data_IF_499772508333
#
_entry.id   IF_499772508333
#
_cell.length_a   1.000
_cell.length_b   1.000
_cell.length_c   1.000
_cell.angle_alpha   90.00
_cell.angle_beta   90.00
_cell.angle_gamma   90.00
#
_symmetry.space_group_name_H-M   'P 1'
#
loop_
_entity.id
_entity.type
_entity.pdbx_description
1 polymer ?
#
# COMPACT_ATOMS: atom_id res chain seq x y z
N UNK A 1 -34.69 -16.50 -19.92
CA UNK A 1 -35.06 -15.83 -18.35
C UNK A 1 -35.38 -14.65 -18.22
N UNK A 2 -34.71 -13.75 -18.94
CA UNK A 2 -34.70 -12.21 -18.83
C UNK A 2 -35.61 -11.51 -19.70
N UNK A 3 -35.66 -12.39 -20.99
CA UNK A 3 -36.49 -11.33 -22.24
C UNK A 3 -38.01 -12.00 -21.78
N UNK A 4 -38.54 -13.00 -20.66
CA UNK A 4 -39.79 -13.19 -20.37
C UNK A 4 -40.10 -12.36 -18.96
N UNK A 5 -39.21 -12.13 -18.12
CA UNK A 5 -39.91 -10.80 -17.70
C UNK A 5 -40.17 -9.66 -17.90
N UNK A 6 -39.43 -9.16 -18.97
CA UNK A 6 -39.64 -7.97 -19.66
C UNK A 6 -40.92 -7.64 -20.27
N UNK A 7 -41.29 -9.09 -21.29
CA UNK A 7 -42.33 -9.11 -21.34
C UNK A 7 -43.45 -9.32 -20.41
N UNK A 8 -43.59 -9.92 -19.79
CA UNK A 8 -44.71 -9.76 -18.29
C UNK A 8 -44.46 -8.37 -17.68
N UNK A 9 -43.72 -7.37 -17.98
CA UNK A 9 -43.80 -6.13 -17.32
C UNK A 9 -44.43 -5.28 -18.39
N UNK A 10 -44.46 -5.72 -19.53
CA UNK A 10 -44.92 -5.12 -20.81
C UNK A 10 -46.57 -5.30 -20.87
N UNK A 11 -47.14 -6.35 -20.66
CA UNK A 11 -48.28 -6.77 -20.56
C UNK A 11 -49.27 -6.69 -19.45
N UNK A 12 -48.78 -6.51 -18.47
CA UNK A 12 -49.15 -5.81 -16.98
C UNK A 12 -49.45 -4.33 -16.92
N UNK A 13 -48.26 -3.59 -17.69
CA UNK A 13 -48.61 -2.01 -18.07
C UNK A 13 -49.40 -1.49 -19.00
N UNK A 14 -49.79 -2.43 -19.93
CA UNK A 14 -50.77 -2.20 -20.97
C UNK A 14 -52.21 -2.65 -20.64
N UNK A 15 -52.53 -2.98 -20.05
CA UNK A 15 -53.91 -3.40 -19.61
C UNK A 15 -54.49 -2.34 -18.03
N UNK A 16 -53.65 -1.52 -17.24
CA UNK A 16 -54.17 -1.17 -16.25
C UNK A 16 -54.25 0.53 -16.26
N UNK A 17 -54.16 1.32 -17.19
CA UNK A 17 -54.17 2.52 -17.37
C UNK A 17 -54.62 3.47 -18.27
N UNK A 18 -55.93 3.80 -19.01
CA UNK A 18 -56.63 4.43 -19.82
C UNK A 18 -57.16 5.56 -19.79
N UNK A 19 -55.99 6.33 -18.67
CA UNK A 19 -56.16 7.77 -18.15
C UNK A 19 -55.08 7.87 -17.52
N UNK A 20 -53.90 7.93 -17.54
CA UNK A 20 -52.46 8.82 -16.86
C UNK A 20 -52.18 10.04 -18.18
N UNK A 21 -52.18 11.02 -17.66
CA UNK A 21 -51.46 12.37 -18.49
C UNK A 21 -50.17 11.94 -18.50
N UNK A 22 -49.13 12.47 -19.48
CA UNK A 22 -47.95 12.20 -19.66
C UNK A 22 -47.51 12.65 -18.03
N UNK A 23 -47.44 13.61 -17.47
CA UNK A 23 -46.55 14.07 -16.47
C UNK A 23 -46.63 12.99 -15.35
N UNK A 24 -48.01 12.82 -14.73
CA UNK A 24 -48.21 11.72 -13.68
C UNK A 24 -47.57 10.01 -14.56
N UNK A 25 -47.93 9.98 -15.67
CA UNK A 25 -46.94 8.68 -15.81
C UNK A 25 -45.46 8.97 -15.63
N UNK A 26 -44.41 9.75 -16.02
CA UNK A 26 -43.20 10.00 -15.84
C UNK A 26 -42.91 9.62 -14.41
N UNK A 27 -43.49 10.25 -13.54
CA UNK A 27 -43.77 10.30 -11.82
C UNK A 27 -43.75 8.92 -11.45
N UNK A 28 -44.63 8.03 -11.93
CA UNK A 28 -44.93 6.88 -11.82
C UNK A 28 -44.10 5.49 -11.89
N UNK A 29 -43.37 5.84 -13.55
CA UNK A 29 -42.22 4.98 -14.09
C UNK A 29 -41.41 5.26 -13.15
N UNK A 30 -40.90 6.27 -12.51
CA UNK A 30 -39.37 6.66 -11.88
C UNK A 30 -39.78 6.28 -10.35
N UNK A 31 -40.78 6.04 -9.90
CA UNK A 31 -41.17 5.69 -8.91
C UNK A 31 -41.12 3.58 -8.63
N UNK A 32 -41.48 3.44 -10.35
CA UNK A 32 -41.47 2.04 -9.99
C UNK A 32 -40.02 1.50 -10.16
N UNK A 33 -39.48 2.18 -10.80
CA UNK A 33 -37.67 2.02 -11.23
C UNK A 33 -36.82 2.32 -10.35
N UNK A 34 -37.28 3.11 -9.18
CA UNK A 34 -36.51 3.61 -8.24
C UNK A 34 -37.12 1.94 -6.88
N UNK A 35 -38.35 1.95 -6.87
CA UNK A 35 -38.70 0.69 -5.85
C UNK A 35 -37.98 -0.96 -6.45
N UNK A 36 -38.01 -0.58 -7.85
CA UNK A 36 -37.21 -2.07 -8.62
C UNK A 36 -35.57 -1.93 -8.07
N UNK A 37 -34.88 -1.02 -8.69
CA UNK A 37 -33.97 -1.03 -8.07
C UNK A 37 -33.16 -1.23 -6.72
N UNK A 38 -34.23 -0.83 -6.41
CA UNK A 38 -33.84 -1.23 -4.48
C UNK A 38 -33.93 -2.33 -4.31
N UNK A 39 -34.71 -3.16 -4.83
CA UNK A 39 -35.21 -4.62 -4.45
C UNK A 39 -34.04 -5.18 -5.06
N UNK A 40 -33.75 -4.95 -5.86
CA UNK A 40 -32.88 -5.47 -7.23
C UNK A 40 -31.32 -5.43 -6.32
N UNK A 41 -31.13 -4.04 -5.28
CA UNK A 41 -29.41 -4.24 -4.56
C UNK A 41 -29.97 -4.93 -3.14
N UNK A 42 -31.06 -4.92 -2.57
CA UNK A 42 -31.75 -5.48 -1.12
C UNK A 42 -31.65 -7.35 -1.35
N UNK A 43 -31.88 -7.99 -2.65
CA UNK A 43 -31.89 -9.09 -3.27
C UNK A 43 -30.07 -9.34 -3.47
N UNK A 44 -29.56 -8.82 -4.12
CA UNK A 44 -28.00 -8.76 -4.29
C UNK A 44 -27.53 -8.65 -2.76
N UNK A 45 -27.38 -8.03 -2.27
CA UNK A 45 -26.94 -7.61 -0.73
C UNK A 45 -27.63 -9.04 -0.06
N UNK A 46 -28.40 -9.65 -0.11
CA UNK A 46 -29.04 -10.08 0.43
C UNK A 46 -28.62 -12.19 -0.21
N UNK A 47 -28.16 -12.25 -1.25
CA UNK A 47 -27.76 -13.12 -2.11
C UNK A 47 -25.84 -13.20 -1.74
N UNK A 48 -25.58 -12.06 -1.42
CA UNK A 48 -24.37 -12.07 -1.30
C UNK A 48 -24.12 -12.91 0.26
N UNK A 49 -25.21 -12.04 1.30
CA UNK A 49 -25.32 -12.53 2.44
C UNK A 49 -25.47 -14.09 2.88
N UNK A 50 -26.13 -14.57 1.78
CA UNK A 50 -26.51 -15.87 1.93
C UNK A 50 -25.56 -16.72 1.25
N UNK A 51 -24.56 -16.64 0.14
CA UNK A 51 -22.85 -17.36 -0.28
C UNK A 51 -22.04 -16.76 1.15
N UNK A 52 -21.69 -15.41 1.73
CA UNK A 52 -20.97 -15.08 2.64
C UNK A 52 -21.29 -16.35 3.77
N UNK A 53 -22.76 -16.57 4.34
CA UNK A 53 -23.29 -17.68 5.06
C UNK A 53 -23.28 -19.41 5.05
N UNK A 54 -23.00 -19.02 3.86
CA UNK A 54 -22.78 -20.80 2.82
C UNK A 54 -21.44 -21.28 3.15
N UNK A 55 -20.38 -19.96 3.15
CA UNK A 55 -18.79 -19.82 3.29
C UNK A 55 -18.47 -20.01 4.55
N UNK A 56 -19.09 -19.68 5.48
CA UNK A 56 -18.63 -19.66 6.78
C UNK A 56 -18.97 -21.25 7.56
N UNK A 57 -20.41 -21.77 6.81
CA UNK A 57 -20.74 -22.85 7.30
C UNK A 57 -20.06 -24.20 6.74
N UNK A 58 -18.98 -24.31 5.91
CA UNK A 58 -18.15 -25.22 5.34
C UNK A 58 -16.92 -25.18 6.45
N UNK A 59 -17.10 -25.18 7.47
CA UNK A 59 -16.35 -25.27 8.26
C UNK A 59 -15.54 -27.04 9.21
N UNK A 60 -14.43 -27.38 8.20
CA UNK A 60 -13.64 -27.41 8.86
C UNK A 60 -12.53 -26.70 9.35
N UNK A 61 -13.41 -25.99 10.48
CA UNK A 61 -12.43 -25.06 11.12
C UNK A 61 -11.32 -25.79 11.95
N UNK A 62 -10.13 -25.48 11.30
CA UNK A 62 -8.89 -25.94 12.12
C UNK A 62 -8.81 -24.72 13.58
N UNK A 63 -8.70 -25.52 14.49
CA UNK A 63 -8.57 -24.53 15.58
C UNK A 63 -8.09 -23.36 15.20
N UNK A 64 -8.81 -22.67 16.11
CA UNK A 64 -8.74 -21.14 15.91
C UNK A 64 -6.84 -20.47 15.98
N UNK A 65 -7.01 -19.70 14.85
CA UNK A 65 -5.56 -19.54 14.77
C UNK A 65 -5.25 -18.16 15.67
N UNK A 66 -4.26 -18.33 15.93
CA UNK A 66 -3.27 -17.56 17.27
C UNK A 66 -3.19 -15.99 16.29
N UNK A 67 -2.65 -16.22 15.16
CA UNK A 67 -2.15 -15.48 14.49
C UNK A 67 -2.88 -15.33 12.79
N UNK A 68 -3.75 -14.20 12.85
CA UNK A 68 -3.78 -14.18 11.34
C UNK A 68 -2.55 -12.81 10.25
N UNK A 69 -1.61 -13.04 9.14
CA UNK A 69 -1.56 -11.98 8.56
C UNK A 69 -1.96 -12.14 7.34
N UNK A 70 -2.41 -11.03 6.90
CA UNK A 70 -3.35 -10.52 5.76
C UNK A 70 -2.05 -9.63 4.59
N UNK A 71 -1.51 -10.27 3.38
CA UNK A 71 -1.42 -9.68 2.49
C UNK A 71 -2.03 -9.47 1.57
N UNK A 72 -2.44 -8.28 0.92
CA UNK A 72 -3.26 -7.38 -0.11
C UNK A 72 -2.67 -7.82 -1.47
N UNK A 73 -1.36 -7.40 -1.39
CA UNK A 73 -0.45 -7.85 -2.74
C UNK A 73 0.72 -8.42 -2.67
N UNK A 74 1.46 -9.54 -3.30
CA UNK A 74 2.59 -9.87 -3.16
C UNK A 74 3.48 -9.16 -3.26
N UNK A 75 3.61 -7.49 -3.20
CA UNK A 75 4.56 -6.79 -2.73
C UNK A 75 5.05 -6.53 -1.48
N UNK A 76 3.68 -6.77 -0.66
CA UNK A 76 4.23 -6.97 0.72
C UNK A 76 4.84 -7.97 0.97
N UNK A 77 5.48 -9.33 0.50
CA UNK A 77 5.68 -10.57 1.05
C UNK A 77 7.69 -10.10 2.10
N UNK A 78 7.92 -8.85 1.12
CA UNK A 78 9.44 -9.10 2.02
C UNK A 78 9.39 -7.83 3.01
N UNK A 79 8.25 -7.65 2.92
CA UNK A 79 7.65 -6.50 4.88
C UNK A 79 7.01 -7.88 5.73
N UNK A 80 6.76 -9.00 5.12
CA UNK A 80 5.92 -9.78 5.88
C UNK A 80 7.07 -11.49 6.11
N UNK A 81 7.28 -11.57 5.48
CA UNK A 81 8.64 -12.80 5.02
C UNK A 81 9.09 -12.45 6.49
N UNK A 82 10.17 -11.86 7.07
CA UNK A 82 11.15 -11.63 8.11
C UNK A 82 10.04 -11.83 9.39
N UNK A 83 9.09 -11.76 9.38
CA UNK A 83 8.12 -11.52 10.52
C UNK A 83 7.77 -13.27 11.09
N UNK A 84 6.93 -13.25 9.77
CA UNK A 84 7.07 -15.03 9.24
C UNK A 84 7.90 -16.05 9.83
N UNK A 85 8.86 -15.94 9.29
CA UNK A 85 10.13 -16.62 9.79
C UNK A 85 10.64 -16.39 11.20
N UNK A 86 10.62 -15.17 12.01
CA UNK A 86 10.50 -15.12 13.57
C UNK A 86 9.79 -16.19 14.06
N UNK A 87 8.53 -15.66 13.75
CA UNK A 87 7.01 -16.29 14.03
C UNK A 87 7.65 -18.40 13.94
N UNK A 88 7.44 -18.96 13.27
CA UNK A 88 8.59 -20.04 12.92
C UNK A 88 8.72 -20.55 14.14
N UNK A 89 10.16 -19.93 14.47
CA UNK A 89 10.93 -19.80 14.93
C UNK A 89 10.78 -19.93 16.10
N UNK A 90 9.31 -19.16 16.52
CA UNK A 90 8.89 -19.55 18.18
C UNK A 90 7.84 -19.95 18.13
N UNK A 91 7.33 -21.48 17.31
CA UNK A 91 6.56 -22.13 16.82
C UNK A 91 5.24 -21.33 17.52
N UNK A 92 4.81 -19.95 16.91
CA UNK A 92 4.00 -19.66 16.96
C UNK A 92 2.82 -19.98 15.83
N UNK A 93 2.05 -20.49 16.10
CA UNK A 93 0.84 -21.32 14.38
C UNK A 93 0.31 -20.16 13.63
N UNK A 94 0.66 -19.55 12.47
CA UNK A 94 0.11 -18.72 11.41
C UNK A 94 -0.51 -18.98 10.39
N UNK A 95 -1.71 -18.34 10.01
CA UNK A 95 -2.35 -18.47 8.91
C UNK A 95 -2.25 -16.93 8.05
N UNK A 96 -1.52 -17.51 6.80
CA UNK A 96 -1.60 -16.06 6.18
C UNK A 96 -2.53 -16.24 5.07
N UNK A 97 -3.30 -15.01 4.33
CA UNK A 97 -3.95 -14.83 3.85
C UNK A 97 -3.48 -14.00 2.59
N UNK A 98 -3.33 -14.63 1.54
CA UNK A 98 -2.73 -13.67 0.15
C UNK A 98 -4.27 -13.20 -1.03
N UNK A 99 -4.04 -12.37 -0.93
CA UNK A 99 -4.89 -11.78 -2.28
C UNK A 99 -3.84 -11.85 -3.99
N UNK A 100 -2.77 -12.17 -4.06
CA UNK A 100 -1.81 -12.66 -4.94
C UNK A 100 -1.86 -14.22 -5.32
N UNK A 101 -2.05 -14.85 -6.15
CA UNK A 101 -1.86 -15.97 -6.35
C UNK A 101 -0.45 -16.48 -6.76
N UNK A 102 0.80 -15.88 -6.67
CA UNK A 102 2.08 -15.98 -6.75
C UNK A 102 2.73 -15.07 -5.97
N UNK A 103 2.34 -14.63 -4.58
CA UNK A 103 2.55 -14.86 -3.63
C UNK A 103 3.92 -15.14 -3.15
N UNK A 104 5.01 -14.90 -2.88
CA UNK A 104 6.40 -15.40 -2.40
C UNK A 104 6.23 -16.78 -1.24
N UNK A 105 5.25 -16.18 -0.56
CA UNK A 105 5.09 -16.94 0.74
C UNK A 105 4.47 -18.42 1.14
N UNK A 106 4.09 -18.38 -0.45
CA UNK A 106 3.13 -20.23 -0.83
C UNK A 106 4.89 -20.84 -0.94
N UNK A 107 5.66 -20.35 -1.39
CA UNK A 107 7.46 -20.94 -1.15
C UNK A 107 7.74 -21.51 0.22
N UNK A 108 7.08 -20.91 1.38
CA UNK A 108 7.67 -21.18 2.55
C UNK A 108 6.92 -22.37 3.52
N UNK A 109 7.77 -23.46 3.73
CA UNK A 109 6.95 -25.15 4.06
C UNK A 109 7.62 -24.92 5.51
N UNK A 110 6.17 -24.79 6.65
CA UNK A 110 6.44 -25.44 8.06
C UNK A 110 5.13 -25.29 8.36
N UNK A 111 5.61 -26.59 9.16
CA UNK A 111 3.85 -27.09 10.21
C UNK A 111 3.53 -25.73 10.96
N UNK A 112 4.21 -24.67 11.47
CA UNK A 112 3.66 -23.78 12.31
C UNK A 112 3.04 -22.26 11.28
N UNK A 113 3.19 -22.58 9.66
CA UNK A 113 2.44 -21.61 8.44
C UNK A 113 1.65 -22.60 7.97
N UNK A 114 0.28 -21.96 7.83
CA UNK A 114 -0.64 -22.43 6.77
C UNK A 114 -0.66 -20.98 6.06
N UNK A 115 -0.99 -21.22 4.53
CA UNK A 115 -0.83 -19.79 3.81
C UNK A 115 -2.08 -20.34 2.62
N UNK A 116 -3.17 -18.82 2.23
CA UNK A 116 -3.93 -19.64 1.59
C UNK A 116 -3.96 -18.20 0.43
N UNK A 117 -4.35 -18.67 -1.01
CA UNK A 117 -4.96 -17.77 -1.85
C UNK A 117 -6.47 -17.05 -1.80
N UNK A 118 -6.74 -15.96 -0.98
CA UNK A 118 -8.37 -15.75 -0.99
C UNK A 118 -9.26 -15.26 -2.09
N UNK A 119 -8.46 -14.74 -3.08
CA UNK A 119 -9.41 -14.01 -3.85
C UNK A 119 -9.16 -13.02 -3.70
N UNK A 120 -9.26 -12.30 -4.51
CA UNK A 120 -9.11 -10.70 -5.21
C UNK A 120 -10.95 -9.85 -4.95
N UNK A 121 -10.51 -8.65 -4.16
CA UNK A 121 -11.34 -7.79 -4.11
C UNK A 121 -12.73 -8.39 -3.19
N UNK A 122 -14.29 -8.09 -3.37
CA UNK A 122 -15.20 -8.41 -2.32
C UNK A 122 -15.14 -9.91 -1.97
N UNK A 123 -14.66 -10.86 -3.27
CA UNK A 123 -14.31 -12.18 -2.56
C UNK A 123 -13.13 -12.11 -0.95
N UNK A 124 -12.66 -11.87 -1.55
CA UNK A 124 -11.16 -11.99 -0.55
C UNK A 124 -11.72 -11.09 1.19
N UNK A 125 -12.25 -10.00 0.83
CA UNK A 125 -12.92 -9.01 1.82
C UNK A 125 -14.59 -10.18 2.78
N UNK A 126 -15.23 -10.11 1.73
CA UNK A 126 -16.22 -11.34 2.48
C UNK A 126 -15.63 -12.49 3.66
N UNK A 127 -14.50 -12.97 2.94
CA UNK A 127 -13.65 -13.99 3.86
C UNK A 127 -13.46 -13.06 5.03
N UNK A 128 -12.34 -12.51 5.08
CA UNK A 128 -11.58 -11.54 6.04
C UNK A 128 -12.64 -11.07 6.65
N UNK A 129 -14.08 -10.65 6.56
CA UNK A 129 -15.16 -10.33 7.58
C UNK A 129 -15.54 -11.28 8.10
N UNK A 130 -14.81 -12.71 8.21
CA UNK A 130 -15.46 -13.53 8.97
C UNK A 130 -14.25 -14.79 9.49
N UNK A 131 -13.17 -13.79 9.62
CA UNK A 131 -12.09 -14.39 10.01
C UNK A 131 -12.05 -14.73 11.57
N UNK A 132 -11.62 -15.66 12.81
CA UNK A 132 -11.48 -16.04 14.04
C UNK A 132 -10.07 -16.04 14.08
N UNK A 133 -9.26 -15.01 14.53
CA UNK A 133 -7.80 -15.05 15.26
C UNK A 133 -8.02 -14.23 16.72
N UNK A 134 -6.49 -14.39 17.42
CA UNK A 134 -6.14 -13.45 18.38
C UNK A 134 -5.88 -12.27 17.95
N UNK A 135 -4.90 -12.51 16.91
CA UNK A 135 -3.96 -11.15 16.07
C UNK A 135 -4.25 -11.67 14.94
N UNK A 136 -4.75 -10.14 14.38
CA UNK A 136 -4.75 -10.04 12.72
C UNK A 136 -3.58 -8.81 12.60
N UNK A 137 -2.52 -8.98 11.77
CA UNK A 137 -1.62 -8.59 11.08
C UNK A 137 -1.58 -8.16 10.14
N UNK A 138 -1.82 -6.86 9.45
CA UNK A 138 -1.65 -6.08 8.07
C UNK A 138 -1.15 -4.82 7.96
N UNK A 139 -0.60 -4.76 6.58
CA UNK A 139 -0.50 -3.39 6.20
C UNK A 139 -1.55 -2.49 5.49
N UNK A 140 -2.47 -3.13 5.25
CA UNK A 140 -3.62 -2.60 4.52
C UNK A 140 -4.21 -1.03 5.52
N UNK A 141 -4.25 -0.08 5.26
CA UNK A 141 -5.32 0.78 6.19
C UNK A 141 -6.50 0.76 5.64
N UNK A 142 -7.63 2.08 6.08
CA UNK A 142 -8.87 2.01 6.45
C UNK A 142 -9.86 0.87 6.42
N UNK A 143 -8.88 -0.23 7.57
CA UNK A 143 -9.97 -0.85 8.43
C UNK A 143 -11.39 -0.71 8.42
N UNK A 144 -12.27 -1.20 8.33
CA UNK A 144 -13.67 -0.84 8.61
C UNK A 144 -14.18 0.08 8.20
N UNK A 145 -13.28 0.76 7.58
CA UNK A 145 -14.03 2.15 6.62
C UNK A 145 -14.55 2.07 5.59
N UNK A 146 -14.18 1.16 4.69
CA UNK A 146 -14.86 1.08 3.28
C UNK A 146 -15.14 -0.62 3.64
N UNK A 147 -14.79 -1.38 2.37
CA UNK A 147 -15.26 -2.75 2.30
C UNK A 147 -14.63 -3.85 2.99
N UNK A 148 -13.66 -3.59 3.84
CA UNK A 148 -13.06 -4.17 4.55
C UNK A 148 -13.53 -3.88 5.78
N UNK A 149 -13.91 -5.05 6.20
CA UNK A 149 -14.81 -4.91 8.19
C UNK A 149 -13.95 -5.35 9.04
N UNK A 150 -13.79 -5.22 10.03
CA UNK A 150 -13.33 -5.65 11.26
C UNK A 150 -14.20 -6.75 11.43
N UNK A 151 -13.44 -8.04 11.42
CA UNK A 151 -14.49 -9.59 11.86
C UNK A 151 -14.52 -9.32 13.67
N UNK A 152 -15.90 -9.63 13.98
CA UNK A 152 -15.82 -10.01 15.26
C UNK A 152 -15.24 -11.57 15.64
N UNK A 153 -14.67 -11.98 15.36
CA UNK A 153 -13.74 -13.50 15.87
C UNK A 153 -12.29 -12.89 16.08
N UNK A 154 -11.69 -11.55 15.36
CA UNK A 154 -10.68 -11.04 16.01
C UNK A 154 -10.50 -10.18 17.19
N UNK A 155 -9.74 -10.17 17.88
CA UNK A 155 -9.49 -9.84 19.13
C UNK A 155 -8.88 -8.39 19.29
N UNK A 156 -7.49 -8.26 18.46
CA UNK A 156 -7.00 -7.42 17.83
C UNK A 156 -6.41 -7.52 17.09
N UNK A 157 -6.55 -5.93 16.08
CA UNK A 157 -5.99 -5.63 14.95
C UNK A 157 -4.79 -4.60 15.05
N UNK A 158 -3.72 -5.28 14.38
CA UNK A 158 -2.57 -4.87 14.27
C UNK A 158 -2.26 -4.21 13.15
N UNK A 159 -1.70 -2.88 12.79
CA UNK A 159 -1.29 -2.45 11.36
C UNK A 159 0.25 -2.40 11.40
N UNK A 160 0.75 -2.70 10.23
CA UNK A 160 2.19 -2.07 10.23
C UNK A 160 2.52 -1.75 9.14
N UNK A 161 3.30 -0.33 9.65
CA UNK A 161 3.54 0.61 8.37
C UNK A 161 4.64 -0.11 7.36
N UNK A 162 4.49 0.00 6.11
CA UNK A 162 5.37 -0.44 4.96
C UNK A 162 6.08 0.28 4.83
N UNK A 163 6.13 1.99 5.00
CA UNK A 163 7.48 2.64 4.41
C UNK A 163 7.64 3.30 5.18
N UNK A 164 8.58 3.96 5.22
CA UNK A 164 9.07 4.98 6.50
C UNK A 164 9.08 6.44 6.60
N UNK A 165 7.98 6.92 5.69
CA UNK A 165 7.29 7.52 5.29
C UNK A 165 5.89 8.30 6.29
N UNK A 166 5.78 9.21 6.57
CA UNK A 166 5.12 10.19 7.05
C UNK A 166 3.43 9.16 6.95
N UNK A 167 2.74 9.14 8.85
CA UNK A 167 0.90 8.60 8.28
C UNK A 167 0.53 9.67 7.88
N UNK A 168 0.91 11.01 7.65
CA UNK A 168 0.09 12.12 6.76
C UNK A 168 -0.37 11.76 5.62
N UNK A 169 0.38 10.85 4.58
CA UNK A 169 0.19 10.63 3.42
C UNK A 169 -0.50 9.15 3.22
N UNK A 170 -1.64 8.92 4.25
CA UNK A 170 -2.45 8.17 4.08
C UNK A 170 -3.92 8.16 4.16
N UNK A 171 -4.88 8.08 3.16
CA UNK A 171 -6.06 8.33 2.95
C UNK A 171 -6.89 8.70 4.31
N UNK A 172 -7.73 9.63 4.51
CA UNK A 172 -8.52 9.59 5.86
C UNK A 172 -8.83 8.74 6.10
N UNK A 173 -9.05 8.41 7.77
CA UNK A 173 -9.38 7.01 8.48
C UNK A 173 -8.52 6.08 8.40
N UNK A 174 -7.06 6.26 8.32
CA UNK A 174 -6.25 5.21 7.73
C UNK A 174 -6.13 4.07 8.85
N UNK A 175 -5.95 4.65 10.36
CA UNK A 175 -5.22 3.67 11.51
C UNK A 175 -6.52 3.63 13.01
N UNK A 176 -8.21 4.29 12.25
CA UNK A 176 -8.83 4.95 13.29
C UNK A 176 -9.47 3.87 13.63
N UNK A 177 -9.42 2.51 13.37
CA UNK A 177 -10.19 1.17 13.97
C UNK A 177 -9.29 0.17 14.10
N UNK A 178 -7.68 0.86 13.99
CA UNK A 178 -6.86 -0.61 14.43
C UNK A 178 -6.74 -0.62 16.28
N UNK A 179 -6.18 -1.33 16.47
CA UNK A 179 -5.68 -1.66 18.01
C UNK A 179 -4.41 -1.06 18.43
N UNK A 180 -3.39 -1.44 17.71
CA UNK A 180 -2.03 -1.51 17.88
C UNK A 180 -1.28 -0.95 16.28
N UNK A 181 -0.27 -0.30 16.24
CA UNK A 181 0.59 0.33 14.70
C UNK A 181 1.76 -0.13 15.30
N UNK A 182 2.55 -0.84 14.45
CA UNK A 182 4.08 -0.89 14.07
C UNK A 182 4.31 -0.20 13.51
N UNK A 183 5.50 0.77 13.67
CA UNK A 183 5.90 1.94 13.06
C UNK A 183 7.67 1.66 12.18
N UNK A 184 8.13 2.16 11.51
CA UNK A 184 9.31 2.22 11.17
C UNK A 184 10.64 3.30 11.82
N UNK A 185 9.75 4.31 12.15
CA UNK A 185 10.61 5.27 13.55
C UNK A 185 9.54 5.90 14.37
N UNK A 186 10.22 6.81 15.18
CA UNK A 186 9.73 7.55 15.95
C UNK A 186 8.74 8.69 15.46
N UNK A 187 9.12 9.32 14.15
CA UNK A 187 8.83 10.41 13.98
C UNK A 187 7.35 10.23 14.00
N UNK A 188 6.87 9.35 12.94
CA UNK A 188 4.99 8.46 13.10
C UNK A 188 4.46 8.52 14.45
N UNK A 189 4.94 9.05 15.34
CA UNK A 189 4.11 8.58 16.65
C UNK A 189 3.58 10.17 16.84
N UNK A 190 3.79 11.25 16.33
CA UNK A 190 3.24 12.56 16.74
C UNK A 190 1.91 12.84 15.81
N UNK A 191 2.21 12.67 14.60
CA UNK A 191 0.69 12.10 13.79
C UNK A 191 -0.21 11.67 14.22
N UNK A 192 0.00 10.29 14.27
CA UNK A 192 -0.92 8.93 15.38
C UNK A 192 -1.61 9.93 16.39
N UNK A 193 -0.97 10.40 17.15
CA UNK A 193 -1.73 10.90 18.51
C UNK A 193 -2.50 12.31 18.48
N UNK A 194 -1.83 13.22 17.48
CA UNK A 194 -2.69 14.46 17.20
C UNK A 194 -3.93 14.04 16.32
N UNK A 195 -4.40 12.87 15.18
CA UNK A 195 -5.50 12.35 14.61
C UNK A 195 -6.15 11.63 15.82
N UNK A 196 -5.68 11.19 16.51
CA UNK A 196 -6.20 10.36 18.07
C UNK A 196 -6.96 11.51 18.44
N UNK A 197 -6.43 12.31 18.80
CA UNK A 197 -7.08 13.76 19.66
C UNK A 197 -7.96 14.38 19.19
N UNK A 198 -7.27 14.86 18.18
CA UNK A 198 -8.83 15.31 16.81
C UNK A 198 -10.00 14.95 16.51
N UNK A 199 -9.71 13.43 16.51
CA UNK A 199 -10.73 12.34 16.06
C UNK A 199 -12.01 11.71 17.78
N UNK A 200 -10.71 12.12 19.09
CA UNK A 200 -11.28 11.49 19.74
C UNK A 200 -11.58 10.43 20.06
N UNK A 201 -10.84 9.15 19.36
CA UNK A 201 -10.73 7.96 18.92
C UNK A 201 -10.05 7.43 20.29
N UNK A 202 -9.99 5.90 20.53
CA UNK A 202 -9.14 5.07 21.57
C UNK A 202 -7.67 5.51 20.93
N UNK A 203 -6.65 5.93 21.92
CA UNK A 203 -5.54 5.49 21.99
C UNK A 203 -4.95 3.98 21.34
N UNK A 204 -4.12 3.84 20.14
CA UNK A 204 -3.36 2.49 20.17
C UNK A 204 -1.92 2.61 20.53
N UNK A 205 -1.92 1.26 21.16
CA UNK A 205 -0.79 0.89 21.34
C UNK A 205 0.36 0.74 20.35
N UNK A 206 1.50 1.69 20.36
CA UNK A 206 2.48 1.86 18.97
C UNK A 206 3.68 1.22 19.74
N UNK A 207 4.11 1.17 19.07
CA UNK A 207 5.52 -0.01 18.65
C UNK A 207 6.80 0.53 17.99
N UNK A 208 7.68 0.82 17.79
CA UNK A 208 8.61 1.51 17.08
C UNK A 208 9.54 0.12 16.46
N UNK A 209 9.21 -0.54 15.67
CA UNK A 209 10.02 -1.73 15.92
C UNK A 209 10.72 -1.58 14.29
N UNK A 210 10.87 -0.83 13.43
CA UNK A 210 11.76 -0.42 12.40
C UNK A 210 11.23 -0.89 11.11
N UNK A 211 11.86 -1.58 10.11
CA UNK A 211 11.37 -1.68 8.78
C UNK A 211 11.61 -3.53 8.19
N UNK A 212 11.15 -4.40 8.88
CA UNK A 212 11.21 -5.66 8.36
C UNK A 212 11.69 -5.34 6.64
N UNK A 213 10.54 -4.55 5.91
CA UNK A 213 10.89 -4.60 4.02
C UNK A 213 12.21 -4.03 3.74
N UNK A 214 12.62 -2.86 4.58
CA UNK A 214 13.84 -2.24 4.07
C UNK A 214 15.21 -3.00 4.86
N UNK A 215 14.98 -3.89 5.79
CA UNK A 215 15.81 -4.87 6.40
C UNK A 215 16.03 -6.09 5.21
N UNK A 216 14.97 -6.31 4.55
CA UNK A 216 15.02 -7.44 3.46
C UNK A 216 15.50 -6.75 2.43
N UNK A 217 15.14 -6.02 1.76
CA UNK A 217 16.19 -4.52 0.61
C UNK A 217 17.22 -4.70 1.21
N UNK A 218 18.35 -4.18 2.31
CA UNK A 218 19.53 -4.30 2.50
C UNK A 218 20.37 -5.26 2.83
N UNK A 219 19.66 -5.93 2.84
CA UNK A 219 19.86 -7.37 2.69
C UNK A 219 20.54 -8.24 1.11
N UNK A 220 19.42 -7.74 0.06
CA UNK A 220 19.36 -8.28 -1.26
C UNK A 220 20.60 -6.87 -1.34
N UNK A 221 20.43 -5.86 -1.40
CA UNK A 221 21.48 -5.01 -1.83
C UNK A 221 23.02 -5.66 -1.29
N UNK A 222 23.18 -5.58 0.11
CA UNK A 222 24.94 -5.97 0.59
C UNK A 222 25.11 -7.21 -0.44
N UNK A 223 24.66 -7.60 -0.72
CA UNK A 223 24.82 -9.25 -1.53
C UNK A 223 25.58 -8.97 -2.75
N UNK A 224 24.78 -8.05 -3.25
CA UNK A 224 25.35 -7.18 -5.00
C UNK A 224 26.43 -6.50 -4.75
N UNK A 225 27.76 -6.77 -6.01
CA UNK A 225 28.45 -6.18 -6.14
C UNK A 225 28.38 -5.77 -7.59
N UNK A 226 28.05 -4.57 -8.24
CA UNK A 226 28.02 -3.81 -9.22
C UNK A 226 28.52 -2.40 -9.62
N UNK A 227 28.85 -2.48 -10.35
CA UNK A 227 29.27 -0.99 -10.88
C UNK A 227 28.16 0.09 -10.97
N UNK A 228 28.67 1.25 -10.28
CA UNK A 228 27.29 2.19 -10.82
C UNK A 228 27.22 2.82 -12.50
N UNK A 229 26.80 2.63 -12.91
CA UNK A 229 26.65 2.48 -14.47
C UNK A 229 25.72 3.35 -15.15
N UNK A 230 24.42 3.53 -13.72
CA UNK A 230 23.29 3.64 -13.93
C UNK A 230 22.58 5.01 -13.41
N UNK A 231 21.87 5.68 -13.79
CA UNK A 231 20.27 6.37 -13.50
C UNK A 231 19.16 6.06 -13.17
N UNK A 232 18.32 6.28 -12.14
CA UNK A 232 17.32 5.18 -11.98
C UNK A 232 16.38 6.73 -12.08
N UNK A 233 15.02 6.33 -12.73
CA UNK A 233 13.64 6.90 -12.83
C UNK A 233 13.04 5.79 -12.37
N UNK A 234 12.74 6.46 -10.77
CA UNK A 234 11.78 5.69 -10.35
C UNK A 234 10.01 6.42 -9.48
N UNK A 235 9.18 6.73 -10.50
CA UNK A 235 8.10 7.69 -10.48
C UNK A 235 7.29 7.43 -9.29
N UNK A 236 6.17 7.85 -9.16
CA UNK A 236 4.78 7.55 -8.38
C UNK A 236 3.88 7.75 -10.13
N UNK A 237 3.08 7.43 -9.58
CA UNK A 237 1.73 7.00 -10.59
C UNK A 237 0.70 8.20 -10.86
N UNK A 238 -0.34 8.58 -11.43
CA UNK A 238 -1.60 9.05 -11.87
C UNK A 238 -1.01 10.50 -12.72
N UNK A 239 -2.22 11.65 -12.78
CA UNK A 239 -2.18 12.51 -13.90
C UNK A 239 -0.75 13.67 -13.17
N UNK A 240 -0.12 13.41 -12.10
CA UNK A 240 0.37 14.43 -11.62
C UNK A 240 1.93 13.72 -11.93
N UNK A 241 2.23 12.44 -11.66
CA UNK A 241 3.42 11.43 -12.01
C UNK A 241 4.32 12.29 -13.12
N UNK A 242 5.79 11.70 -12.33
CA UNK A 242 6.94 12.61 -13.41
C UNK A 242 6.86 11.93 -14.68
N UNK A 243 6.41 10.49 -15.14
CA UNK A 243 6.69 9.87 -16.40
C UNK A 243 5.19 10.81 -17.39
N UNK A 244 4.00 10.75 -16.87
CA UNK A 244 3.09 11.31 -17.43
C UNK A 244 3.91 12.79 -17.77
N UNK A 245 4.14 13.71 -17.11
CA UNK A 245 4.27 15.02 -17.24
C UNK A 245 5.30 15.44 -17.65
N UNK A 246 6.78 14.84 -17.72
CA UNK A 246 7.94 14.83 -18.37
C UNK A 246 8.74 13.87 -18.57
N UNK A 247 8.70 12.91 -18.97
CA UNK A 247 8.92 11.46 -19.09
C UNK A 247 9.97 11.56 -20.09
N UNK A 248 9.28 11.95 -21.26
CA UNK A 248 10.08 12.51 -22.14
C UNK A 248 11.40 13.41 -22.32
N UNK A 249 11.03 14.72 -21.54
CA UNK A 249 12.11 15.59 -21.35
C UNK A 249 13.35 15.01 -20.44
N UNK A 250 13.19 14.28 -19.45
CA UNK A 250 13.64 13.94 -18.31
C UNK A 250 14.99 13.26 -18.87
N UNK A 251 13.94 12.09 -19.49
CA UNK A 251 14.77 10.94 -20.25
C UNK A 251 15.76 11.64 -21.65
N UNK A 252 15.15 12.77 -21.99
CA UNK A 252 15.87 13.45 -23.18
C UNK A 252 17.26 14.18 -22.48
N UNK A 253 17.34 14.91 -21.67
CA UNK A 253 18.21 15.07 -20.84
C UNK A 253 18.52 14.67 -20.03
N UNK A 254 18.69 13.11 -19.19
CA UNK A 254 19.57 12.08 -18.98
C UNK A 254 19.94 11.79 -20.14
N UNK A 255 20.05 11.47 -21.25
CA UNK A 255 20.72 10.57 -22.30
C UNK A 255 21.62 11.65 -22.90
N UNK A 256 22.03 12.37 -22.40
CA UNK A 256 23.26 14.06 -22.26
C UNK A 256 24.42 13.23 -21.39
N UNK A 257 24.02 12.68 -20.42
CA UNK A 257 25.14 11.70 -19.14
C UNK A 257 26.09 10.52 -19.75
N UNK A 258 26.82 10.06 -19.60
CA UNK A 258 27.35 8.89 -20.29
C UNK A 258 27.04 7.76 -19.00
N UNK A 259 25.28 7.53 -18.52
CA UNK A 259 24.97 6.22 -17.96
C UNK A 259 23.87 6.19 -18.87
N UNK A 260 24.17 4.41 -18.07
CA UNK A 260 22.23 3.82 -18.65
C UNK A 260 21.43 4.49 -18.14
N UNK A 261 20.47 4.17 -18.33
CA UNK A 261 18.84 4.81 -17.96
C UNK A 261 17.95 3.76 -17.28
N UNK A 262 17.79 3.48 -16.52
CA UNK A 262 16.28 2.44 -15.65
C UNK A 262 15.82 2.98 -15.39
N UNK A 263 14.39 3.00 -16.12
CA UNK A 263 13.22 3.36 -15.83
C UNK A 263 12.34 2.37 -14.96
N UNK A 264 11.85 2.28 -14.06
CA UNK A 264 11.18 1.88 -12.68
C UNK A 264 9.83 2.09 -12.50
N UNK A 265 8.65 1.55 -13.24
CA UNK A 265 7.70 2.42 -13.06
C UNK A 265 6.71 2.25 -11.89
N UNK A 266 6.40 2.78 -11.30
CA UNK A 266 5.19 2.51 -10.22
C UNK A 266 3.90 0.99 -10.74
N UNK A 267 3.81 0.18 -9.33
CA UNK A 267 2.89 -1.02 -10.17
C UNK A 267 1.59 -0.40 -10.74
N UNK A 268 1.31 0.26 -10.23
CA UNK A 268 0.04 0.80 -10.63
C UNK A 268 0.05 1.53 -12.12
N UNK A 269 1.20 2.28 -12.50
CA UNK A 269 1.61 2.82 -13.83
C UNK A 269 1.20 1.93 -14.36
N UNK A 270 1.67 0.49 -14.21
CA UNK A 270 1.45 -0.47 -15.60
C UNK A 270 0.18 -1.39 -15.86
N UNK A 271 -0.74 -0.54 -14.74
CA UNK A 271 -2.35 -0.87 -15.40
C UNK A 271 -2.98 0.15 -15.47
N UNK A 272 -2.61 1.40 -14.83
CA UNK A 272 -3.91 2.51 -15.53
C UNK A 272 -2.72 3.59 -16.22
N UNK A 273 -1.28 3.17 -16.47
CA UNK A 273 -0.77 4.32 -17.21
C UNK A 273 -0.30 3.59 -18.47
N UNK A 274 -0.36 2.53 -19.14
CA UNK A 274 -0.13 1.96 -20.52
C UNK A 274 0.24 2.59 -20.91
N UNK A 275 -0.32 3.78 -21.76
CA UNK A 275 -0.05 4.22 -22.93
C UNK A 275 0.78 5.12 -22.72
N UNK A 276 1.55 5.83 -21.85
CA UNK A 276 2.87 6.28 -21.33
C UNK A 276 3.85 5.94 -21.31
N UNK A 277 3.76 4.08 -20.77
CA UNK A 277 4.95 3.25 -21.10
C UNK A 277 5.21 3.08 -22.52
N UNK A 278 4.08 2.55 -22.77
CA UNK A 278 3.95 1.92 -24.61
C UNK A 278 4.62 3.27 -25.71
N UNK A 279 4.17 4.62 -25.22
CA UNK A 279 4.80 5.18 -25.67
C UNK A 279 6.56 5.92 -25.51
N UNK A 280 6.71 5.85 -24.65
CA UNK A 280 8.54 5.91 -24.11
C UNK A 280 9.36 4.71 -24.61
N UNK A 281 8.62 3.58 -24.36
CA UNK A 281 9.42 2.27 -24.71
C UNK A 281 9.66 1.92 -26.97
N UNK A 282 7.83 2.89 -27.02
CA UNK A 282 8.42 3.07 -28.99
C UNK A 282 9.30 3.96 -28.92
N UNK A 283 9.46 5.09 -28.57
CA UNK A 283 10.09 6.16 -28.79
C UNK A 283 12.27 5.83 -28.53
N UNK A 284 12.03 5.52 -27.20
CA UNK A 284 13.27 4.73 -26.79
C UNK A 284 13.96 3.48 -27.17
N UNK A 285 13.04 2.48 -27.25
CA UNK A 285 13.40 1.18 -27.77
C UNK A 285 14.69 0.60 -26.88
N UNK A 286 15.52 0.30 -27.02
CA UNK A 286 16.51 -0.45 -26.36
C UNK A 286 17.54 0.34 -25.96
N UNK A 287 17.53 1.94 -26.10
CA UNK A 287 18.08 2.60 -25.37
C UNK A 287 18.02 3.22 -24.04
N UNK A 288 16.91 2.12 -23.21
CA UNK A 288 16.59 2.93 -21.79
C UNK A 288 16.44 1.37 -21.21
N UNK A 289 16.47 1.15 -20.25
CA UNK A 289 16.61 -0.59 -19.45
C UNK A 289 14.75 -0.19 -18.85
N UNK A 290 13.87 -1.58 -18.66
CA UNK A 290 12.97 -1.17 -18.17
C UNK A 290 12.62 -1.93 -16.87
N UNK A 291 12.63 -1.57 -15.37
CA UNK A 291 12.89 -2.79 -14.73
C UNK A 291 11.15 -3.24 -14.23
N UNK A 292 10.63 -4.22 -13.86
CA UNK A 292 9.78 -4.54 -13.88
C UNK A 292 9.58 -5.52 -12.06
N UNK A 293 10.79 -5.69 -11.63
CA UNK A 293 10.82 -6.42 -10.95
C UNK A 293 10.30 -6.46 -9.62
N UNK A 294 9.94 -6.61 -8.62
CA UNK A 294 9.00 -6.82 -7.35
C UNK A 294 10.54 -6.23 -6.13
N UNK A 295 11.65 -6.88 -6.90
CA UNK A 295 12.74 -6.44 -5.71
C UNK A 295 13.79 -5.29 -5.98
N UNK A 296 13.89 -3.84 -5.78
CA UNK A 296 14.29 -2.57 -6.19
C UNK A 296 15.80 -2.67 -6.50
N UNK A 297 16.34 -3.84 -5.45
CA UNK A 297 17.78 -3.68 -5.37
C UNK A 297 18.96 -3.86 -6.46
N UNK A 298 18.01 -4.71 -7.44
CA UNK A 298 19.00 -4.41 -8.80
C UNK A 298 19.27 -2.79 -9.15
N UNK A 299 17.80 -1.96 -9.52
CA UNK A 299 18.27 -1.00 -10.07
C UNK A 299 18.82 0.03 -8.94
N UNK A 300 18.62 -0.50 -7.18
CA UNK A 300 19.33 0.80 -6.79
C UNK A 300 20.39 0.62 -6.55
N UNK A 301 21.80 -0.81 -6.71
CA UNK A 301 23.27 -0.68 -6.90
C UNK A 301 23.70 -0.20 -7.83
N UNK A 302 22.76 -0.66 -9.10
CA UNK A 302 23.37 -0.12 -10.42
C UNK A 302 23.52 1.41 -10.55
N UNK A 303 22.52 2.20 -9.89
CA UNK A 303 22.31 3.53 -9.59
C UNK A 303 23.12 4.65 -9.29
N UNK A 304 24.17 5.56 -9.84
CA UNK A 304 24.05 6.61 -9.17
C UNK A 304 23.39 7.55 -8.45
N UNK A 305 22.35 7.77 -9.27
CA UNK A 305 21.17 8.73 -8.67
C UNK A 305 20.09 8.27 -9.19
N UNK A 306 19.06 8.91 -8.27
CA UNK A 306 17.35 8.66 -8.60
C UNK A 306 16.94 10.09 -8.91
N UNK A 307 15.78 9.84 -9.94
CA UNK A 307 14.97 10.72 -10.72
C UNK A 307 13.42 10.60 -10.05
N UNK A 308 12.88 11.05 -9.32
CA UNK A 308 11.91 10.46 -8.51
C UNK A 308 10.88 11.95 -8.54
N UNK A 309 9.93 11.65 -7.87
CA UNK A 309 8.73 12.86 -7.80
C UNK A 309 8.23 12.66 -6.34
N UNK A 310 7.18 12.61 -5.88
CA UNK A 310 6.09 12.34 -4.58
C UNK A 310 6.45 10.75 -3.69
N UNK A 311 6.99 9.85 -4.37
CA UNK A 311 7.08 8.48 -4.48
C UNK A 311 7.64 8.05 -3.14
N UNK A 312 7.38 7.51 -1.96
CA UNK A 312 8.01 6.62 -1.25
C UNK A 312 9.19 5.91 -1.31
N UNK A 313 9.60 5.72 -2.57
CA UNK A 313 11.02 5.02 -2.49
C UNK A 313 11.82 5.93 -2.47
N UNK A 314 11.51 6.93 -2.88
CA UNK A 314 12.94 8.35 -2.43
C UNK A 314 13.54 7.54 -0.86
N UNK A 315 12.89 7.27 0.05
CA UNK A 315 13.41 7.01 1.39
C UNK A 315 14.06 5.81 1.13
N UNK A 316 13.53 4.62 0.78
CA UNK A 316 14.11 3.48 0.45
C UNK A 316 15.28 3.28 0.05
N UNK A 317 15.88 4.24 -1.30
CA UNK A 317 16.74 4.65 -1.73
C UNK A 317 17.92 5.16 -0.80
N UNK A 318 17.39 6.82 -1.01
CA UNK A 318 18.23 7.42 0.10
C UNK A 318 18.63 6.79 1.24
N UNK A 319 17.97 5.70 2.17
CA UNK A 319 18.42 5.67 3.04
C UNK A 319 19.22 4.08 2.82
N UNK A 320 18.93 3.03 2.16
CA UNK A 320 19.58 2.29 1.43
C UNK A 320 21.00 2.37 0.90
N UNK A 321 21.18 3.33 -0.31
CA UNK A 321 22.07 3.64 -0.78
C UNK A 321 22.96 4.18 -0.33
N UNK A 322 22.42 5.50 0.61
CA UNK A 322 22.84 7.10 0.84
C UNK A 322 23.46 7.70 -0.35
N UNK A 323 22.28 7.63 -1.12
CA UNK A 323 22.93 8.81 -2.69
C UNK A 323 21.73 9.38 -2.80
N UNK A 324 21.89 10.28 -3.61
CA UNK A 324 21.19 11.60 -3.69
C UNK A 324 20.19 11.47 -4.64
N UNK A 325 18.88 11.97 -4.55
CA UNK A 325 17.63 11.76 -5.13
C UNK A 325 17.17 13.25 -5.88
N UNK A 326 17.02 13.01 -7.16
CA UNK A 326 16.40 14.74 -8.01
C UNK A 326 14.90 14.56 -8.00
N UNK A 327 14.25 15.84 -7.73
CA UNK A 327 13.02 15.54 -7.19
C UNK A 327 12.82 17.09 -7.88
N UNK A 328 11.21 16.92 -8.58
CA UNK A 328 10.83 18.01 -9.57
C UNK A 328 10.34 18.53 -8.10
N UNK A 329 9.94 20.59 -8.20
CA UNK A 329 9.39 21.02 -7.22
C UNK A 329 7.70 21.01 -7.60
N UNK A 330 7.24 20.42 -6.38
CA UNK A 330 5.53 20.33 -6.61
C UNK A 330 4.73 20.60 -5.19
N UNK A 331 3.47 21.01 -5.36
CA UNK A 331 3.10 20.88 -3.98
C UNK A 331 1.95 20.07 -4.25
N UNK A 332 2.01 19.85 -2.75
CA UNK A 332 1.33 18.78 -2.43
C UNK A 332 -0.34 19.35 -2.25
N UNK A 333 -1.52 18.17 -2.23
CA UNK A 333 -2.73 18.21 -2.13
C UNK A 333 -3.37 17.48 -1.32
N UNK A 334 -3.44 18.22 0.44
CA UNK A 334 -3.81 17.36 1.29
C UNK A 334 -5.22 16.97 1.39
N UNK A 335 -6.13 16.95 0.28
CA UNK A 335 -7.59 17.06 0.39
C UNK A 335 -7.64 15.18 0.38
N UNK A 336 -8.42 14.44 0.80
CA UNK A 336 -8.38 13.17 1.31
C UNK A 336 -7.33 12.22 1.86
N UNK A 337 -5.83 13.30 2.23
CA UNK A 337 -5.31 12.23 3.08
C UNK A 337 -5.14 13.07 4.51
N UNK A 338 -4.41 12.10 5.52
CA UNK A 338 -4.60 12.30 6.99
C UNK A 338 -3.74 13.75 7.20
N UNK A 339 -3.07 13.93 6.55
CA UNK A 339 -2.52 15.48 6.43
C UNK A 339 -3.12 16.84 6.46
N UNK A 340 -4.28 16.23 5.95
CA UNK A 340 -5.40 17.80 6.17
C UNK A 340 -6.23 17.88 7.66
N UNK A 341 -5.81 16.68 8.15
CA UNK A 341 -6.33 17.05 9.40
C UNK A 341 -5.05 17.76 10.47
N UNK A 342 -3.59 17.82 9.91
CA UNK A 342 -3.00 17.97 10.80
C UNK A 342 -2.40 19.36 10.71
N UNK A 343 -2.20 20.12 11.96
CA UNK A 343 -1.65 21.33 12.07
C UNK A 343 -0.18 21.82 11.52
N UNK A 344 0.76 21.15 11.84
CA UNK A 344 1.80 21.28 11.13
C UNK A 344 2.25 20.08 9.76
N UNK A 345 2.99 20.75 9.03
CA UNK A 345 3.44 20.08 7.86
C UNK A 345 4.19 18.71 8.53
N UNK A 346 3.45 17.62 8.01
CA UNK A 346 3.90 16.06 8.07
C UNK A 346 5.43 16.60 7.77
N UNK A 347 6.50 15.20 8.79
CA UNK A 347 8.18 14.97 8.58
C UNK A 347 8.22 14.63 7.10
N UNK A 348 7.60 14.06 6.35
CA UNK A 348 7.92 14.13 5.08
C UNK A 348 8.04 15.08 4.24
N UNK A 349 7.39 15.94 3.91
CA UNK A 349 7.65 17.62 3.44
C UNK A 349 8.89 17.92 4.43
N UNK A 350 8.93 18.26 5.55
CA UNK A 350 10.28 18.58 5.72
C UNK A 350 11.42 18.15 5.58
N UNK A 351 11.17 17.06 5.71
CA UNK A 351 12.53 15.82 5.10
C UNK A 351 12.89 16.12 3.91
N UNK A 352 11.67 16.04 2.70
CA UNK A 352 12.46 15.57 1.48
C UNK A 352 12.98 17.05 0.72
N UNK A 353 13.07 17.96 0.84
CA UNK A 353 13.98 19.20 0.43
C UNK A 353 15.15 19.56 1.12
N UNK A 354 15.29 18.33 2.53
CA UNK A 354 16.86 18.07 3.10
C UNK A 354 17.15 16.86 2.37
N UNK A 355 17.27 15.85 1.81
CA UNK A 355 17.91 14.86 1.52
C UNK A 355 17.58 14.60 -0.36
N UNK A 356 16.89 15.73 -0.74
CA UNK A 356 17.07 15.70 -2.44
C UNK A 356 17.19 16.99 -2.98
N UNK A 357 17.77 16.75 -4.23
CA UNK A 357 17.78 18.08 -5.10
C UNK A 357 16.73 18.51 -5.89
N UNK A 358 16.19 19.69 -5.66
CA UNK A 358 15.09 20.00 -6.11
C UNK A 358 15.30 20.88 -7.19
N UNK A 359 14.72 20.80 -8.63
CA UNK A 359 14.78 21.40 -9.71
C UNK A 359 12.82 21.57 -10.08
N UNK A 360 13.51 23.02 -10.87
CA UNK A 360 11.49 23.38 -11.65
C UNK A 360 11.65 22.81 -12.83
N UNK A 361 10.22 22.87 -13.40
CA UNK A 361 10.04 22.24 -14.92
C UNK A 361 10.58 23.07 -15.68
N UNK A 362 11.27 24.50 -15.71
CA UNK A 362 12.33 25.22 -16.65
C UNK A 362 13.50 24.13 -16.58
N UNK A 363 13.77 23.71 -15.56
CA UNK A 363 15.32 23.41 -15.54
C UNK A 363 15.62 21.85 -16.64
N UNK A 364 14.72 21.10 -16.61
CA UNK A 364 14.20 20.18 -16.92
C UNK A 364 15.34 19.32 -18.22
N UNK A 365 15.22 20.68 -19.21
CA UNK A 365 16.59 20.25 -20.10
C UNK A 365 17.68 20.99 -19.38
N UNK A 366 18.42 21.18 -18.48
CA UNK A 366 19.07 21.20 -18.11
C UNK A 366 19.49 20.32 -16.67
N UNK A 367 19.26 19.34 -16.57
CA UNK A 367 18.91 17.94 -15.66
C UNK A 367 20.14 17.49 -15.29
N UNK A 368 20.49 17.19 -16.99
CA UNK A 368 22.02 16.36 -16.08
C UNK A 368 23.24 17.01 -15.87
N UNK A 369 22.65 18.89 -15.87
CA UNK A 369 24.19 19.46 -15.00
C UNK A 369 23.89 19.86 -13.63
N UNK A 370 22.51 19.80 -13.57
CA UNK A 370 22.14 19.65 -12.11
C UNK A 370 22.69 18.40 -11.70
N UNK A 371 22.60 17.13 -11.74
CA UNK A 371 22.84 16.08 -11.30
C UNK A 371 24.27 15.72 -11.91
N UNK A 372 25.31 16.38 -12.56
CA UNK A 372 26.64 16.54 -12.32
C UNK A 372 27.21 17.49 -11.07
N UNK A 373 26.62 18.96 -10.81
CA UNK A 373 27.06 19.86 -9.97
C UNK A 373 26.95 19.29 -8.56
N UNK A 374 25.38 18.40 -8.08
CA UNK A 374 25.09 18.03 -7.01
C UNK A 374 25.57 16.07 -6.57
N UNK A 375 26.01 15.72 -7.18
CA UNK A 375 26.54 13.97 -6.82
C UNK A 375 27.64 14.14 -5.58
N UNK A 376 27.87 14.52 -5.30
CA UNK A 376 29.18 14.49 -3.95
C UNK A 376 28.67 16.20 -3.05
N UNK A 377 27.31 16.48 -2.77
CA UNK A 377 26.55 17.14 -1.74
C UNK A 377 27.23 16.63 -0.58
N UNK A 378 28.05 17.28 0.41
CA UNK A 378 28.23 16.52 1.82
C UNK A 378 26.55 16.94 2.36
N UNK A 379 26.51 18.32 2.23
CA UNK A 379 24.92 18.30 3.47
C UNK A 379 24.15 17.42 3.03
N UNK A 380 23.36 17.09 1.67
CA UNK A 380 22.50 16.25 1.47
C UNK A 380 22.70 14.55 2.00
N UNK A 381 23.94 14.66 1.88
CA UNK A 381 24.84 12.88 2.44
C UNK A 381 24.31 13.06 4.39
N UNK A 382 24.74 14.15 4.87
CA UNK A 382 24.70 14.17 6.27
C UNK A 382 22.73 14.53 6.67
N UNK A 383 22.38 15.13 5.92
CA UNK A 383 20.69 15.08 6.16
C UNK A 383 20.31 13.60 5.62
N UNK A 384 20.75 12.91 4.91
CA UNK A 384 20.17 11.29 4.76
C UNK A 384 20.58 10.88 5.74
N UNK A 385 21.79 10.62 6.10
CA UNK A 385 21.83 9.88 7.56
C UNK A 385 21.09 10.45 8.92
N UNK A 386 21.07 11.67 9.17
CA UNK A 386 19.76 12.17 10.23
C UNK A 386 18.76 11.88 10.29
N UNK A 387 17.86 11.73 8.72
CA UNK A 387 16.51 11.62 8.29
C UNK A 387 16.25 9.50 8.65
N UNK A 388 17.73 8.84 7.92
CA UNK A 388 17.56 7.62 8.26
C UNK A 388 17.32 7.17 9.98
N UNK A 389 18.22 7.90 10.75
CA UNK A 389 18.29 7.41 12.03
C UNK A 389 17.23 8.00 12.96
N UNK A 390 16.00 9.05 11.98
CA UNK A 390 14.73 8.97 12.93
C UNK A 390 13.39 8.15 12.38
N UNK A 391 14.14 7.68 10.71
CA UNK A 391 12.78 6.86 10.41
C UNK A 391 12.66 5.75 10.08
N UNK A 392 13.82 5.27 10.44
CA UNK A 392 14.60 3.64 9.83
C UNK A 392 15.48 3.32 11.38
N UNK A 393 13.97 2.78 12.53
CA UNK A 393 14.93 2.15 13.62
C UNK A 393 15.02 1.17 13.42
N UNK A 394 15.86 0.32 14.60
CA UNK A 394 16.39 -1.45 14.96
C UNK A 394 16.55 -1.93 13.62
N UNK A 395 17.51 -1.30 12.64
CA UNK A 395 18.05 -2.41 11.41
C UNK A 395 18.66 -3.91 11.81
N UNK A 396 18.26 -4.28 10.93
CA UNK A 396 18.14 -5.81 10.61
C UNK A 396 17.17 -6.52 11.38
N UNK A 397 16.68 -5.72 12.49
CA UNK A 397 16.10 -6.44 13.83
C UNK A 397 14.31 -6.49 13.62
N UNK A 398 13.93 -5.51 12.53
CA UNK A 398 12.45 -5.07 12.18
C UNK A 398 11.34 -6.76 12.38
N UNK A 399 11.48 -7.82 11.51
CA UNK A 399 10.76 -8.65 11.46
C UNK A 399 10.75 -9.38 13.07
N UNK A 400 12.19 -9.77 13.53
CA UNK A 400 12.00 -9.96 15.28
C UNK A 400 11.58 -9.40 16.46
N UNK A 401 11.64 -8.31 16.27
CA UNK A 401 10.88 -7.47 17.62
C UNK A 401 9.39 -7.13 17.08
N UNK A 402 8.40 -7.66 15.20
CA UNK A 402 7.55 -7.40 15.27
C UNK A 402 6.82 -8.95 15.86
N UNK A 403 7.63 -9.44 15.47
CA UNK A 403 7.26 -11.16 16.05
C UNK A 403 7.28 -11.67 17.68
N UNK A 404 8.29 -10.93 18.26
CA UNK A 404 8.65 -10.87 19.64
C UNK A 404 7.06 -10.37 20.48
N UNK A 405 6.67 -9.31 19.78
CA UNK A 405 5.98 -8.11 20.61
C UNK A 405 4.40 -9.02 20.37
N UNK A 406 4.45 -9.21 19.12
CA UNK A 406 2.83 -10.25 18.64
C UNK A 406 2.76 -11.61 19.43
N UNK A 407 3.60 -11.97 19.77
CA UNK A 407 4.09 -13.06 21.07
C UNK A 407 3.41 -12.95 21.91
N UNK A 408 4.33 -11.49 22.82
CA UNK A 408 3.81 -11.04 24.28
C UNK A 408 2.11 -10.66 24.33
N UNK A 409 1.67 -10.13 22.87
CA UNK A 409 0.46 -9.75 23.08
C UNK A 409 -0.65 -11.02 23.46
N UNK A 410 0.09 -12.15 22.47
CA UNK A 410 -0.58 -13.74 22.73
C UNK A 410 -0.81 -13.76 24.31
N UNK A 411 0.30 -13.88 24.88
CA UNK A 411 0.50 -14.24 26.66
C UNK A 411 -0.50 -13.81 27.41
N UNK A 412 -0.42 -11.72 27.00
CA UNK A 412 -1.17 -10.76 28.35
C UNK A 412 -2.92 -11.77 27.46
N UNK A 413 -3.26 -12.13 26.52
CA UNK A 413 -4.17 -12.48 26.28
C UNK A 413 -5.24 -13.77 26.63
N UNK A 414 -4.19 -14.15 27.46
CA UNK A 414 -4.52 -15.86 28.12
C UNK A 414 -4.08 -15.72 29.60
N UNK A 415 -3.47 -14.52 30.21
CA UNK A 415 -3.73 -14.38 31.81
C UNK A 415 -5.15 -13.72 31.97
N UNK A 416 -6.02 -12.79 30.96
CA UNK A 416 -7.12 -12.52 31.56
C UNK A 416 -8.58 -13.39 31.56
N UNK A 417 -7.85 -14.90 31.15
CA UNK A 417 -8.91 -16.03 31.50
C UNK A 417 -8.58 -16.58 32.42
N UNK A 418 -7.44 -16.22 33.30
CA UNK A 418 -7.41 -17.49 34.89
C UNK A 418 -8.24 -16.56 35.60
N UNK A 419 -8.60 -15.33 35.36
CA UNK A 419 -9.43 -14.83 36.76
C UNK A 419 -10.94 -14.84 35.93
#
# INVERSE_FOLDING_TARGET
MKTYIFLLLFIICGNLFPYIDPGTGSALFSILFAILGTIFFLLKAFIIKIKTFSFAKNKNIDKKAKIIIYGEDKRYYNLFKPIVEELIKLKIPIVYYSMSEDDGIFNIESEYLRSEYIGIGNKAYAKLNFIEADICLMTTPNLDVFQLKKSKGVKKYVHITHSPGSIGVYKMYSLDFFDCVFLNGAHQIADIRELEKLRNTKEKDLYVVGSPYLDELLKNINNKKTEEDSILIAPSWGPNGLLRKFGRKIIDSLKKLNYNIIVRPHPQSLITEKDIIEELKDIYKDSIEWDYNSDSSYSFVRSKVMVSDFSGVIFDYSFLCEKPVFIPEFKYNKDGFESYFLKDDIWQFKTLPKISVNFNENDIEKLNEIIEKSLNDRLIKENIAKAKEEAYANIYNGGKLSANILSNMLDNSNNFKKE
#
